data_IF_655579864476
#
_entry.id   IF_655579864476
#
_cell.length_a   1.000
_cell.length_b   1.000
_cell.length_c   1.000
_cell.angle_alpha   90.00
_cell.angle_beta   90.00
_cell.angle_gamma   90.00
#
_symmetry.space_group_name_H-M   'P 1'
#
loop_
_entity.id
_entity.type
_entity.pdbx_description
1 polymer ?
#
# COMPACT_ATOMS: atom_id res chain seq x y z
N UNK A 1 -26.91 16.89 -11.95
CA UNK A 1 -26.54 15.49 -11.02
C UNK A 1 -26.60 14.75 -11.02
N UNK A 2 -25.75 13.90 -11.08
CA UNK A 2 -26.02 12.09 -11.46
C UNK A 2 -25.66 11.68 -9.79
N UNK A 3 -26.52 10.98 -9.52
CA UNK A 3 -26.96 10.44 -8.22
C UNK A 3 -26.66 9.14 -8.34
N UNK A 4 -25.34 8.45 -8.11
CA UNK A 4 -25.05 6.37 -8.11
C UNK A 4 -26.35 6.34 -6.60
N UNK A 5 -27.05 5.53 -7.69
CA UNK A 5 -28.29 4.79 -6.76
C UNK A 5 -27.67 3.75 -6.77
N UNK A 6 -26.86 2.55 -7.09
CA UNK A 6 -26.48 1.37 -6.52
C UNK A 6 -24.33 1.32 -7.27
N UNK A 7 -24.36 0.88 -6.06
CA UNK A 7 -22.41 0.42 -6.25
C UNK A 7 -22.71 -0.65 -5.72
N UNK A 8 -21.86 -1.48 -6.44
CA UNK A 8 -21.56 -3.06 -6.51
C UNK A 8 -20.35 -3.31 -6.35
N UNK A 9 -19.78 -3.90 -5.26
CA UNK A 9 -17.88 -4.31 -5.40
C UNK A 9 -17.63 -5.33 -5.15
N UNK A 10 -17.07 -6.35 -6.67
CA UNK A 10 -16.57 -7.66 -6.37
C UNK A 10 -15.63 -7.99 -5.57
N UNK A 11 -15.77 -9.28 -4.75
CA UNK A 11 -14.71 -9.46 -3.94
C UNK A 11 -14.16 -10.49 -4.69
N UNK A 12 -12.63 -10.81 -4.17
CA UNK A 12 -11.63 -11.55 -4.87
C UNK A 12 -11.23 -12.74 -4.10
N UNK A 13 -11.22 -14.08 -4.11
CA UNK A 13 -10.76 -15.08 -3.49
C UNK A 13 -10.12 -15.94 -4.38
N UNK A 14 -8.87 -16.55 -3.49
CA UNK A 14 -8.31 -17.43 -3.45
C UNK A 14 -8.63 -18.72 -3.93
N UNK A 15 -9.69 -19.11 -3.47
CA UNK A 15 -10.47 -20.31 -3.88
C UNK A 15 -11.74 -20.21 -4.84
N UNK A 16 -11.17 -19.69 -6.10
CA UNK A 16 -12.42 -19.37 -7.07
C UNK A 16 -13.11 -20.25 -8.00
N UNK A 17 -12.64 -21.78 -8.10
CA UNK A 17 -13.47 -22.74 -8.68
C UNK A 17 -14.74 -22.78 -8.21
N UNK A 18 -15.14 -23.30 -6.57
CA UNK A 18 -16.10 -23.69 -5.85
C UNK A 18 -16.93 -22.56 -5.57
N UNK A 19 -17.13 -21.56 -5.20
CA UNK A 19 -18.06 -20.69 -4.26
C UNK A 19 -19.06 -19.86 -5.49
N UNK A 20 -17.83 -19.11 -6.58
CA UNK A 20 -18.76 -18.67 -7.82
C UNK A 20 -19.79 -19.41 -8.52
N UNK A 21 -19.71 -20.46 -9.00
CA UNK A 21 -20.73 -20.69 -9.48
C UNK A 21 -21.76 -21.72 -8.55
N UNK A 22 -21.97 -21.96 -7.37
CA UNK A 22 -22.78 -22.67 -6.51
C UNK A 22 -23.49 -21.44 -5.60
N UNK A 23 -23.22 -20.23 -5.54
CA UNK A 23 -24.05 -18.77 -5.07
C UNK A 23 -23.98 -17.84 -5.94
N UNK A 24 -24.17 -17.70 -7.59
CA UNK A 24 -24.46 -16.96 -7.97
C UNK A 24 -23.86 -15.16 -7.43
N UNK A 25 -22.58 -15.11 -7.30
CA UNK A 25 -21.98 -14.13 -6.39
C UNK A 25 -20.81 -13.66 -7.37
N UNK A 26 -21.03 -12.02 -7.28
CA UNK A 26 -20.35 -11.90 -8.67
C UNK A 26 -18.86 -12.15 -8.04
N UNK A 27 -18.02 -13.11 -8.45
CA UNK A 27 -16.49 -12.73 -8.14
C UNK A 27 -15.88 -11.87 -9.36
N UNK A 28 -14.69 -11.37 -9.24
CA UNK A 28 -13.75 -10.83 -9.92
C UNK A 28 -12.62 -11.86 -10.36
N UNK A 29 -13.21 -12.22 -11.75
CA UNK A 29 -12.15 -13.67 -12.57
C UNK A 29 -11.20 -13.07 -12.53
N UNK A 30 -10.57 -11.95 -12.55
CA UNK A 30 -9.40 -11.84 -12.72
C UNK A 30 -8.45 -10.53 -11.94
N UNK A 31 -8.00 -10.83 -10.55
CA UNK A 31 -7.61 -10.24 -9.57
C UNK A 31 -6.21 -10.45 -9.90
N UNK A 32 -5.53 -8.84 -10.00
CA UNK A 32 -3.72 -9.06 -10.25
C UNK A 32 -3.41 -9.18 -8.68
N UNK A 33 -2.39 -9.93 -8.13
CA UNK A 33 -1.52 -10.07 -7.68
C UNK A 33 -0.15 -9.86 -8.04
N UNK A 34 0.26 -9.11 -7.18
CA UNK A 34 1.36 -7.95 -7.64
C UNK A 34 2.70 -8.50 -6.51
N UNK A 35 3.78 -9.27 -7.04
CA UNK A 35 4.76 -9.05 -5.82
C UNK A 35 5.98 -8.22 -6.09
N UNK A 36 5.50 -7.35 -4.70
CA UNK A 36 6.62 -6.01 -4.94
C UNK A 36 8.12 -6.27 -5.01
N UNK A 37 8.61 -5.25 -5.59
CA UNK A 37 10.37 -5.03 -5.07
C UNK A 37 10.21 -5.05 -3.55
N UNK A 38 11.77 -4.77 -2.93
CA UNK A 38 11.50 -4.64 -1.37
C UNK A 38 11.40 -3.14 -1.06
N UNK A 39 11.23 -2.42 -2.12
CA UNK A 39 11.31 -0.92 -1.60
C UNK A 39 9.87 -0.40 -2.14
N UNK A 40 8.91 -1.49 -2.61
CA UNK A 40 7.53 -1.02 -2.55
C UNK A 40 6.36 -1.79 -2.34
N UNK A 41 5.27 -1.34 -1.85
CA UNK A 41 3.86 -2.20 -1.06
C UNK A 41 3.01 -1.44 -1.64
N UNK A 42 1.97 -2.19 -1.10
CA UNK A 42 0.52 -1.96 -1.91
C UNK A 42 -0.11 -3.02 -2.93
N UNK A 43 -0.95 -2.95 -2.87
CA UNK A 43 -1.94 -3.41 -4.10
C UNK A 43 -1.37 -4.10 -5.64
N UNK A 44 -0.64 -3.02 -5.74
CA UNK A 44 -0.15 -2.22 -6.98
C UNK A 44 0.76 -1.94 -6.88
N UNK A 45 1.81 -2.15 -5.76
CA UNK A 45 3.01 -1.48 -5.74
C UNK A 45 3.33 0.04 -5.86
N UNK A 46 2.28 0.28 -5.60
CA UNK A 46 2.09 2.18 -5.89
C UNK A 46 2.74 2.86 -4.28
N UNK A 47 2.91 1.99 -3.25
CA UNK A 47 3.20 2.99 -1.64
C UNK A 47 4.67 2.67 -1.86
N UNK A 48 6.01 3.76 -1.21
CA UNK A 48 7.10 3.01 -0.49
C UNK A 48 6.94 2.51 0.71
N UNK A 49 7.57 0.96 0.48
CA UNK A 49 7.70 0.07 1.36
C UNK A 49 8.42 0.80 3.07
N UNK A 50 8.06 0.80 4.33
CA UNK A 50 8.65 1.71 5.44
C UNK A 50 9.95 1.49 5.24
N UNK A 51 10.62 2.88 5.48
CA UNK A 51 11.92 2.94 5.35
C UNK A 51 12.31 3.83 4.14
N UNK A 52 11.19 3.81 3.25
CA UNK A 52 11.84 4.54 2.12
C UNK A 52 10.41 5.68 1.81
N UNK A 53 11.32 6.27 0.74
CA UNK A 53 10.44 7.88 0.29
C UNK A 53 10.28 8.05 -0.96
N UNK A 54 9.28 8.47 -1.56
CA UNK A 54 9.37 8.68 -3.27
C UNK A 54 9.96 10.03 -3.68
N UNK A 55 10.99 9.73 -4.71
CA UNK A 55 11.66 10.73 -5.28
C UNK A 55 11.11 10.97 -7.04
N UNK A 56 10.27 11.82 -7.27
CA UNK A 56 9.78 12.36 -8.50
C UNK A 56 10.77 12.05 -9.84
N UNK A 57 11.89 11.29 -9.22
CA UNK A 57 12.55 10.64 -10.69
C UNK A 57 11.92 9.40 -11.45
N UNK A 58 12.17 8.78 -12.49
CA UNK A 58 11.88 7.83 -12.80
C UNK A 58 10.77 7.88 -13.60
N UNK A 59 10.17 6.36 -13.86
CA UNK A 59 8.57 6.20 -14.21
C UNK A 59 7.50 6.29 -13.66
N UNK A 60 6.49 6.08 -13.70
CA UNK A 60 5.21 5.58 -12.49
C UNK A 60 4.92 6.37 -11.64
N UNK A 61 5.45 7.19 -11.62
CA UNK A 61 5.53 8.26 -10.61
C UNK A 61 6.46 8.30 -9.83
N UNK A 62 7.69 7.73 -9.47
CA UNK A 62 8.70 8.07 -9.52
C UNK A 62 9.49 6.51 -8.62
N UNK A 63 10.89 6.80 -8.33
CA UNK A 63 11.54 6.10 -7.21
C UNK A 63 11.31 5.98 -5.51
N UNK A 64 11.27 4.62 -5.25
CA UNK A 64 11.29 4.59 -3.79
C UNK A 64 12.80 4.37 -3.16
N UNK A 65 13.22 5.22 -2.49
CA UNK A 65 14.79 4.94 -2.35
C UNK A 65 14.72 5.51 -0.37
N UNK A 66 16.21 4.49 -0.04
CA UNK A 66 16.10 4.06 1.21
C UNK A 66 15.88 5.56 2.17
N UNK A 67 15.36 6.00 3.23
CA UNK A 67 15.57 6.94 4.13
C UNK A 67 17.29 7.23 4.83
N UNK A 68 17.80 8.27 4.22
CA UNK A 68 18.90 8.22 4.55
C UNK A 68 19.33 9.37 6.35
N UNK A 69 18.61 8.72 7.45
CA UNK A 69 19.10 9.82 8.28
C UNK A 69 19.94 9.52 9.30
N UNK A 70 21.14 8.87 8.84
CA UNK A 70 22.15 8.89 9.38
C UNK A 70 22.09 8.49 10.11
N UNK A 71 21.30 7.29 10.98
CA UNK A 71 21.70 6.77 12.01
C UNK A 71 20.46 6.96 12.76
N UNK A 72 20.23 7.69 13.10
CA UNK A 72 19.07 8.75 13.92
C UNK A 72 17.73 8.21 13.59
N UNK A 73 17.10 7.69 12.60
CA UNK A 73 16.09 7.35 12.13
C UNK A 73 16.20 6.01 11.23
N UNK A 74 15.49 4.81 11.18
CA UNK A 74 14.83 4.11 10.45
C UNK A 74 13.51 4.72 9.23
N UNK A 75 12.76 5.68 9.78
CA UNK A 75 11.60 6.14 8.96
C UNK A 75 11.80 8.07 8.89
N UNK A 76 11.06 7.83 7.64
CA UNK A 76 11.04 9.10 7.28
C UNK A 76 9.73 9.53 6.27
N UNK A 77 9.37 10.75 6.49
CA UNK A 77 7.89 11.20 5.74
C UNK A 77 8.54 10.61 4.43
N UNK A 78 7.15 9.72 3.59
CA UNK A 78 7.36 9.20 2.64
C UNK A 78 7.14 10.03 1.28
N UNK A 79 6.89 11.48 1.05
CA UNK A 79 6.66 12.68 0.34
C UNK A 79 7.98 13.47 0.13
N UNK A 80 8.08 13.73 1.10
CA UNK A 80 9.38 14.82 1.23
C UNK A 80 10.97 14.01 2.15
N UNK A 81 11.24 12.91 2.24
CA UNK A 81 12.00 12.16 2.81
C UNK A 81 12.57 13.04 4.50
N UNK A 82 11.92 13.95 4.82
CA UNK A 82 12.39 13.98 6.24
C UNK A 82 12.21 13.60 7.10
N UNK A 83 13.75 13.23 8.05
CA UNK A 83 13.78 11.84 9.21
C UNK A 83 12.66 12.46 10.36
N UNK A 84 11.66 11.59 10.43
CA UNK A 84 10.77 11.32 11.50
C UNK A 84 11.52 10.83 13.26
N UNK A 85 11.62 12.18 14.00
CA UNK A 85 12.07 11.86 15.10
C UNK A 85 11.18 11.30 16.02
N UNK A 86 11.61 9.76 16.47
CA UNK A 86 10.84 8.62 17.20
C UNK A 86 10.76 9.33 18.56
N UNK A 87 9.42 10.24 18.35
CA UNK A 87 9.25 10.86 19.60
C UNK A 87 8.25 9.34 20.72
N UNK A 88 9.28 8.74 21.73
CA UNK A 88 8.59 8.00 22.54
C UNK A 88 7.56 8.68 23.11
N UNK A 89 7.31 9.62 22.84
CA UNK A 89 6.09 9.96 23.75
C UNK A 89 4.72 9.08 24.30
N UNK A 90 4.51 8.36 22.99
CA UNK A 90 2.87 7.57 23.07
C UNK A 90 3.21 6.50 23.75
N UNK A 91 4.46 6.04 24.14
CA UNK A 91 4.68 4.29 24.59
C UNK A 91 4.46 4.57 26.00
N UNK A 92 4.90 5.49 26.50
CA UNK A 92 4.70 5.71 28.03
C UNK A 92 3.31 5.93 28.85
N UNK A 93 2.37 6.50 27.95
CA UNK A 93 0.74 6.30 28.13
C UNK A 93 -0.15 4.90 27.77
N UNK A 94 0.69 3.91 27.58
CA UNK A 94 -0.17 2.57 26.82
C UNK A 94 0.61 1.38 27.26
N UNK A 95 1.37 1.32 28.03
CA UNK A 95 1.88 -0.40 28.10
C UNK A 95 1.46 -0.04 29.98
#
# INVERSE_FOLDING_TARGET
>A
MKKLINVALDEASDNSEYYGNALNIPFAVSVEQCHCPPNYRGLSCEECAPGYYRIQSGPHGGYCVPCECNGHSTDCDVNTGVCLVRIMIIKIYLT
#
